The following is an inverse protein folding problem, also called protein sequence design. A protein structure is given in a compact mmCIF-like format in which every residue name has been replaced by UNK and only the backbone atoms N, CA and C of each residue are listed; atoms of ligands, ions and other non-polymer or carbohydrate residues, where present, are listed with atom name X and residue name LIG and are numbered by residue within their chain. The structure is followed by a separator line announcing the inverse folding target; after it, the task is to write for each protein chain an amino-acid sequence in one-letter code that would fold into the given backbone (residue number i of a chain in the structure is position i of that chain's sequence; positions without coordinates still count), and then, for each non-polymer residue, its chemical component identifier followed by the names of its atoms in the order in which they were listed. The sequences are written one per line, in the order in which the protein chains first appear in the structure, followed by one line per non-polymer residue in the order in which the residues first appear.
data_IF_686648317540
#
_entry.id   IF_686648317540
#
_cell.length_a   1.000
_cell.length_b   1.000
_cell.length_c   1.000
_cell.angle_alpha   90.00
_cell.angle_beta   90.00
_cell.angle_gamma   90.00
#
_symmetry.space_group_name_H-M   'P 1'
#
loop_
_entity.id
_entity.type
_entity.pdbx_description
1 polymer ?
#
# COMPACT_ATOMS: atom_id res chain seq x y z
N UNK A 1 -47.67 84.47 -7.01
CA UNK A 1 -47.66 83.03 -7.50
C UNK A 1 -48.21 82.37 -8.81
N UNK A 2 -47.10 82.38 -9.51
CA UNK A 2 -47.83 82.01 -11.07
C UNK A 2 -47.66 80.22 -11.10
N UNK A 3 -49.21 80.48 -11.89
CA UNK A 3 -49.40 78.94 -12.14
C UNK A 3 -48.12 78.59 -13.73
N UNK A 4 -47.86 77.73 -13.76
CA UNK A 4 -47.48 77.20 -14.50
C UNK A 4 -47.90 76.10 -15.64
N UNK A 5 -48.33 76.22 -17.01
CA UNK A 5 -48.85 75.68 -17.49
C UNK A 5 -48.06 74.76 -18.04
N UNK A 6 -48.65 73.21 -18.22
CA UNK A 6 -47.42 71.95 -18.46
C UNK A 6 -48.18 71.76 -19.88
N UNK A 7 -47.39 72.34 -20.70
CA UNK A 7 -47.31 72.05 -22.31
C UNK A 7 -47.00 70.31 -22.38
N UNK A 8 -47.90 69.31 -22.73
CA UNK A 8 -47.81 68.14 -23.44
C UNK A 8 -46.39 68.05 -24.34
N UNK A 9 -45.21 67.85 -23.68
CA UNK A 9 -44.79 67.66 -24.96
C UNK A 9 -44.65 65.99 -25.32
N UNK A 10 -45.22 66.12 -26.69
CA UNK A 10 -45.37 64.48 -27.43
C UNK A 10 -43.85 63.82 -27.48
N UNK A 11 -44.95 62.59 -26.95
CA UNK A 11 -44.07 61.76 -27.13
C UNK A 11 -43.45 61.09 -28.64
N UNK A 12 -42.32 61.59 -28.77
CA UNK A 12 -41.62 61.01 -30.36
C UNK A 12 -41.82 59.19 -30.54
N UNK A 13 -42.47 58.91 -31.34
CA UNK A 13 -42.70 57.57 -31.91
C UNK A 13 -41.24 57.07 -31.88
N UNK A 14 -40.99 56.27 -30.75
CA UNK A 14 -39.67 54.86 -31.27
C UNK A 14 -39.41 54.86 -32.83
N UNK A 15 -38.25 55.33 -33.65
CA UNK A 15 -37.95 54.87 -34.56
C UNK A 15 -37.47 53.02 -34.76
N UNK A 16 -37.23 52.82 -35.68
CA UNK A 16 -36.91 51.17 -35.79
C UNK A 16 -36.02 50.66 -35.17
N UNK A 17 -34.37 51.64 -35.59
CA UNK A 17 -33.19 51.65 -34.94
C UNK A 17 -33.58 51.59 -33.19
N UNK A 18 -33.63 52.21 -32.34
CA UNK A 18 -33.76 52.20 -31.12
C UNK A 18 -34.56 50.64 -30.36
N UNK A 19 -35.49 50.03 -31.20
CA UNK A 19 -36.18 49.09 -31.06
C UNK A 19 -35.60 47.96 -31.55
N UNK A 20 -34.24 47.88 -32.46
CA UNK A 20 -33.40 46.82 -32.50
C UNK A 20 -32.19 46.94 -31.51
N UNK A 21 -31.52 48.03 -31.12
CA UNK A 21 -31.02 48.53 -30.18
C UNK A 21 -31.20 47.59 -28.42
N UNK A 22 -32.15 47.70 -28.13
CA UNK A 22 -33.11 47.19 -26.56
C UNK A 22 -33.06 45.60 -26.97
N UNK A 23 -33.37 45.10 -28.53
CA UNK A 23 -33.14 44.11 -28.56
C UNK A 23 -32.13 42.99 -28.76
N UNK A 24 -31.14 44.11 -29.05
CA UNK A 24 -29.94 43.29 -29.08
C UNK A 24 -29.18 43.35 -28.09
N UNK A 25 -29.57 43.79 -26.80
CA UNK A 25 -28.65 44.23 -25.25
C UNK A 25 -29.66 42.78 -23.98
N UNK A 26 -30.56 43.05 -24.72
CA UNK A 26 -31.88 41.87 -24.20
C UNK A 26 -31.13 40.07 -24.45
N UNK A 27 -30.33 39.85 -25.21
CA UNK A 27 -29.51 38.90 -25.73
C UNK A 27 -28.31 38.50 -25.05
N UNK A 28 -27.93 39.08 -24.23
CA UNK A 28 -26.94 38.64 -22.84
C UNK A 28 -26.99 37.41 -22.56
N UNK A 29 -27.32 36.42 -23.47
CA UNK A 29 -27.35 34.79 -23.13
C UNK A 29 -26.98 34.52 -22.06
N UNK A 30 -28.36 34.52 -21.40
CA UNK A 30 -29.00 33.56 -20.04
C UNK A 30 -27.98 32.32 -20.15
N UNK A 31 -26.54 32.24 -19.74
CA UNK A 31 -26.00 30.75 -19.66
C UNK A 31 -26.80 30.27 -18.60
N UNK A 32 -27.95 29.08 -19.05
CA UNK A 32 -28.55 28.43 -18.04
C UNK A 32 -27.55 27.83 -16.94
N UNK A 33 -27.55 27.94 -15.42
CA UNK A 33 -27.01 27.62 -14.45
C UNK A 33 -27.13 26.07 -14.80
N UNK A 34 -27.02 25.31 -14.82
CA UNK A 34 -26.80 23.65 -15.33
C UNK A 34 -26.32 23.30 -13.60
N UNK A 35 -26.97 23.38 -12.45
CA UNK A 35 -26.48 22.78 -11.10
C UNK A 35 -26.98 21.58 -11.30
N UNK A 36 -25.89 20.93 -10.46
CA UNK A 36 -26.58 19.41 -10.26
C UNK A 36 -27.96 19.33 -8.88
N UNK A 37 -28.86 19.10 -9.06
CA UNK A 37 -30.31 18.82 -8.74
C UNK A 37 -29.42 18.51 -6.74
N UNK A 38 -30.44 18.49 -5.92
CA UNK A 38 -29.63 17.80 -4.61
C UNK A 38 -30.04 16.64 -4.52
N UNK A 39 -31.21 15.86 -4.80
CA UNK A 39 -31.38 14.58 -5.32
C UNK A 39 -30.29 14.09 -6.13
N UNK A 40 -29.44 14.22 -6.83
CA UNK A 40 -28.31 14.10 -7.62
C UNK A 40 -27.72 13.74 -6.43
N UNK A 41 -27.05 14.71 -5.86
CA UNK A 41 -25.94 14.74 -4.57
C UNK A 41 -26.02 13.91 -3.61
N UNK A 42 -27.08 13.61 -3.51
CA UNK A 42 -27.96 12.74 -2.27
C UNK A 42 -27.69 11.49 -2.73
N UNK A 43 -27.92 11.19 -3.82
CA UNK A 43 -27.96 9.40 -3.95
C UNK A 43 -26.45 8.99 -4.47
N UNK A 44 -25.61 10.15 -4.82
CA UNK A 44 -24.20 10.06 -5.00
C UNK A 44 -23.54 9.88 -4.04
N UNK A 45 -23.49 10.45 -2.79
CA UNK A 45 -23.10 10.43 -1.53
C UNK A 45 -23.28 9.10 -0.90
N UNK A 46 -24.46 8.42 -1.29
CA UNK A 46 -25.55 7.28 -0.70
C UNK A 46 -24.49 5.76 -1.72
N UNK A 47 -24.39 5.91 -2.71
CA UNK A 47 -23.25 4.98 -3.58
C UNK A 47 -22.20 5.26 -3.03
N UNK A 48 -21.49 6.10 -2.96
CA UNK A 48 -20.07 6.29 -2.40
C UNK A 48 -19.53 5.88 -1.15
N UNK A 49 -20.90 6.08 0.01
CA UNK A 49 -20.77 5.57 1.03
C UNK A 49 -20.84 3.82 1.38
N UNK A 50 -21.73 3.23 0.32
CA UNK A 50 -21.79 1.81 0.36
C UNK A 50 -20.32 1.52 0.21
N UNK A 51 -19.92 1.95 -1.16
CA UNK A 51 -18.12 1.30 -1.77
C UNK A 51 -17.94 1.75 -0.55
N UNK A 52 -17.43 2.78 -0.02
CA UNK A 52 -16.47 3.14 0.92
C UNK A 52 -16.19 2.29 1.99
N UNK A 53 -17.28 1.46 2.22
CA UNK A 53 -17.33 1.07 3.45
C UNK A 53 -16.16 -0.93 3.49
N UNK A 54 -16.68 -1.16 1.93
CA UNK A 54 -16.29 -2.00 1.83
C UNK A 54 -14.55 -1.80 1.31
N UNK A 55 -14.32 -0.55 0.64
CA UNK A 55 -13.04 -0.52 -0.08
C UNK A 55 -11.98 0.08 1.22
N UNK A 56 -12.71 0.96 1.88
CA UNK A 56 -11.45 1.55 3.27
C UNK A 56 -10.44 0.14 4.14
N UNK A 57 -11.23 -0.94 4.57
CA UNK A 57 -10.83 -1.71 5.30
C UNK A 57 -9.35 -2.88 4.54
N UNK A 58 -10.12 -3.27 3.26
CA UNK A 58 -9.26 -3.93 2.25
C UNK A 58 -8.25 -3.09 1.49
N UNK A 59 -8.19 -1.35 1.61
CA UNK A 59 -7.28 -0.63 1.31
C UNK A 59 -6.11 -0.27 2.69
N UNK A 60 -6.62 -0.74 3.70
CA UNK A 60 -5.81 -0.58 4.75
C UNK A 60 -4.99 -1.79 4.94
N UNK A 61 -5.41 -3.19 4.52
CA UNK A 61 -4.81 -4.36 4.70
C UNK A 61 -3.67 -4.19 3.21
N UNK A 62 -4.16 -3.74 1.66
CA UNK A 62 -2.85 -3.82 1.27
C UNK A 62 -1.88 -2.73 1.15
N UNK A 63 -2.10 -1.02 2.06
CA UNK A 63 -1.15 -0.91 2.12
C UNK A 63 -0.24 -1.29 3.56
N UNK A 64 -0.77 -2.04 4.16
CA UNK A 64 -0.18 -3.19 5.29
C UNK A 64 0.77 -4.01 4.64
N UNK A 65 0.04 -4.62 3.69
CA UNK A 65 1.06 -5.84 3.32
C UNK A 65 2.48 -5.23 2.37
N UNK A 66 2.05 -3.56 1.74
CA UNK A 66 2.89 -3.13 0.82
C UNK A 66 4.18 -2.45 2.33
N UNK A 67 3.66 -2.06 3.09
CA UNK A 67 4.90 -1.89 4.22
C UNK A 67 5.64 -3.46 4.65
N UNK A 68 4.63 -4.28 4.89
CA UNK A 68 5.40 -5.62 5.61
C UNK A 68 6.63 -6.22 4.62
N UNK A 69 6.18 -5.97 3.44
CA UNK A 69 7.20 -5.93 1.84
C UNK A 69 8.40 -5.93 2.10
N UNK A 70 8.65 -5.00 2.85
CA UNK A 70 10.22 -4.36 3.23
C UNK A 70 10.79 -5.03 4.78
N UNK A 71 9.64 -6.05 5.62
CA UNK A 71 10.17 -6.61 6.61
C UNK A 71 10.69 -7.98 6.09
N UNK A 72 9.93 -8.62 4.77
CA UNK A 72 9.89 -9.42 3.83
C UNK A 72 11.46 -9.54 3.27
N UNK A 73 11.90 -8.44 2.10
CA UNK A 73 12.77 -8.09 1.64
C UNK A 73 14.42 -8.17 2.83
N UNK A 74 13.92 -7.71 3.68
CA UNK A 74 15.23 -7.47 4.94
C UNK A 74 15.55 -8.69 5.16
N UNK A 75 15.06 -9.66 5.14
CA UNK A 75 15.44 -11.16 5.14
C UNK A 75 16.39 -12.09 4.69
N UNK A 76 16.16 -10.96 3.12
CA UNK A 76 17.02 -12.10 1.87
C UNK A 76 18.39 -12.38 2.36
N UNK A 77 19.41 -11.13 2.49
CA UNK A 77 20.71 -11.50 3.10
C UNK A 77 20.83 -12.49 3.98
N UNK A 78 20.17 -12.48 4.87
CA UNK A 78 20.12 -13.57 6.28
C UNK A 78 20.20 -14.53 5.68
N UNK A 79 18.60 -14.86 4.57
CA UNK A 79 18.56 -16.59 4.10
C UNK A 79 19.52 -16.74 2.72
N UNK A 80 20.05 -16.04 2.48
CA UNK A 80 21.22 -16.26 1.35
C UNK A 80 22.11 -16.69 1.94
N UNK A 81 22.69 -16.39 3.51
CA UNK A 81 23.81 -16.60 3.80
C UNK A 81 23.72 -17.81 4.80
N UNK A 82 22.79 -18.18 4.92
CA UNK A 82 22.12 -19.70 5.93
C UNK A 82 22.40 -20.83 4.58
N UNK A 83 21.95 -20.61 3.70
CA UNK A 83 22.06 -21.26 2.39
C UNK A 83 23.55 -21.36 2.24
N UNK A 84 24.49 -20.26 2.28
CA UNK A 84 25.83 -20.88 1.79
C UNK A 84 26.55 -21.24 2.80
N UNK A 85 26.19 -20.74 4.20
CA UNK A 85 26.51 -21.68 5.23
C UNK A 85 26.00 -22.99 5.79
N UNK A 86 25.13 -23.54 5.53
CA UNK A 86 24.58 -25.05 5.31
C UNK A 86 25.18 -25.66 4.14
N UNK A 87 25.57 -25.68 2.78
CA UNK A 87 26.29 -25.86 2.03
C UNK A 87 27.61 -26.15 2.32
N UNK A 88 28.06 -25.09 2.79
CA UNK A 88 29.51 -25.27 3.86
C UNK A 88 30.01 -26.55 4.11
N UNK A 89 29.02 -26.51 5.33
CA UNK A 89 29.51 -27.19 6.83
C UNK A 89 28.30 -28.41 6.65
N UNK A 90 27.32 -28.41 5.51
CA UNK A 90 26.59 -30.04 4.87
C UNK A 90 25.81 -29.59 6.60
N UNK A 91 25.62 -29.03 7.27
CA UNK A 91 24.55 -28.75 8.37
C UNK A 91 24.03 -27.23 8.99
N UNK A 92 22.78 -27.09 9.48
CA UNK A 92 22.52 -25.45 10.22
C UNK A 92 22.80 -25.25 11.30
N UNK A 93 23.38 -25.98 12.19
CA UNK A 93 23.50 -25.93 13.28
C UNK A 93 25.15 -24.91 13.79
N UNK A 94 25.61 -24.45 13.11
CA UNK A 94 26.41 -23.17 12.68
C UNK A 94 26.22 -22.28 12.33
N UNK A 95 24.87 -21.99 11.57
CA UNK A 95 24.67 -21.17 11.02
C UNK A 95 23.54 -19.98 11.76
N UNK A 96 24.17 -19.36 12.68
CA UNK A 96 23.97 -18.50 13.47
C UNK A 96 24.26 -16.93 13.17
N UNK A 97 23.99 -16.33 13.67
CA UNK A 97 24.33 -14.47 13.28
C UNK A 97 25.72 -14.56 14.12
N UNK A 98 26.48 -13.49 12.88
CA UNK A 98 27.74 -13.30 13.39
C UNK A 98 29.16 -14.83 13.32
N UNK A 99 28.35 -15.84 13.18
CA UNK A 99 28.87 -17.13 12.66
C UNK A 99 29.73 -17.21 11.76
N UNK A 100 29.91 -18.49 11.38
CA UNK A 100 30.92 -18.89 10.13
C UNK A 100 30.63 -18.01 9.08
N UNK A 101 31.42 -18.12 7.89
CA UNK A 101 30.90 -18.07 6.68
C UNK A 101 30.22 -16.75 6.37
N UNK A 102 30.41 -15.79 7.19
CA UNK A 102 30.14 -14.52 6.81
C UNK A 102 28.86 -14.35 6.76
N UNK A 103 28.37 -14.99 7.97
CA UNK A 103 26.86 -14.40 8.18
C UNK A 103 26.64 -13.76 8.72
N UNK A 104 25.72 -12.47 8.39
CA UNK A 104 25.06 -11.21 8.83
C UNK A 104 24.98 -10.83 10.58
N UNK A 105 25.48 -9.89 11.37
CA UNK A 105 25.38 -9.49 12.54
C UNK A 105 23.77 -9.54 12.31
N UNK A 106 22.91 -9.37 14.04
CA UNK A 106 21.26 -9.39 13.85
C UNK A 106 21.57 -7.80 14.04
N UNK A 107 20.04 -7.57 13.53
CA UNK A 107 19.67 -5.95 13.92
C UNK A 107 18.53 -5.66 14.73
N UNK A 108 19.20 -5.22 15.56
CA UNK A 108 18.76 -4.90 16.80
C UNK A 108 18.40 -3.18 16.92
N UNK A 109 18.41 -2.63 15.62
CA UNK A 109 18.04 -1.00 15.42
C UNK A 109 16.90 -1.13 14.21
N UNK A 110 16.04 -0.31 14.40
CA UNK A 110 14.97 -0.34 13.69
C UNK A 110 15.26 0.27 12.29
N UNK A 111 14.91 -0.14 10.94
CA UNK A 111 15.58 0.09 9.94
C UNK A 111 14.45 0.19 9.18
N UNK A 112 13.98 1.51 8.34
CA UNK A 112 12.57 1.46 7.84
C UNK A 112 11.33 0.70 8.40
N UNK A 113 10.73 -0.02 7.84
CA UNK A 113 9.78 -1.05 8.50
C UNK A 113 9.94 -2.07 9.20
N UNK A 114 11.23 -2.33 9.44
CA UNK A 114 11.84 -3.39 10.39
C UNK A 114 12.35 -3.25 11.58
N UNK A 115 12.23 -3.67 12.33
CA UNK A 115 12.52 -3.28 13.66
C UNK A 115 13.49 -4.36 13.99
N UNK A 116 13.88 -5.50 14.22
CA UNK A 116 14.48 -6.13 14.53
C UNK A 116 14.90 -7.35 13.13
N UNK A 117 15.78 -8.21 12.88
CA UNK A 117 16.18 -9.15 12.34
C UNK A 117 17.32 -10.33 13.37
N UNK A 118 17.03 -11.22 13.56
CA UNK A 118 17.56 -12.18 14.07
C UNK A 118 17.78 -13.38 13.54
N UNK A 119 19.36 -13.68 13.66
CA UNK A 119 19.41 -14.86 13.04
C UNK A 119 19.43 -16.57 13.85
N UNK A 120 19.23 -16.91 15.09
CA UNK A 120 19.37 -17.43 16.21
C UNK A 120 19.97 -19.00 15.85
N UNK A 121 20.31 -19.86 16.45
CA UNK A 121 20.80 -21.44 15.90
C UNK A 121 19.86 -21.90 15.21
N UNK A 122 20.53 -22.98 14.34
CA UNK A 122 20.20 -23.38 13.29
C UNK A 122 19.53 -22.66 11.42
N UNK A 123 20.21 -21.42 11.73
CA UNK A 123 19.59 -20.66 10.57
C UNK A 123 18.08 -20.29 10.60
N UNK A 124 17.41 -20.01 11.72
CA UNK A 124 16.04 -19.58 12.12
C UNK A 124 16.69 -18.13 12.27
N UNK A 125 15.49 -17.20 11.36
CA UNK A 125 15.72 -15.80 10.61
C UNK A 125 14.02 -15.61 11.29
N UNK A 126 14.29 -14.43 12.33
CA UNK A 126 13.01 -13.85 13.11
C UNK A 126 13.08 -12.40 12.69
N UNK A 127 11.91 -11.82 12.04
CA UNK A 127 12.14 -10.68 11.41
C UNK A 127 10.64 -10.04 12.49
N UNK A 128 11.26 -8.78 12.92
CA UNK A 128 9.76 -8.31 13.26
C UNK A 128 9.40 -7.09 12.92
N UNK A 129 8.38 -6.62 12.51
CA UNK A 129 8.08 -5.59 11.96
C UNK A 129 7.73 -4.08 13.08
N UNK A 130 7.94 -3.12 12.79
CA UNK A 130 7.54 -1.63 13.54
C UNK A 130 6.09 -2.07 14.06
N UNK A 131 6.20 -0.91 15.22
CA UNK A 131 4.68 -0.82 15.80
C UNK A 131 4.33 0.62 15.59
N UNK A 132 4.94 1.01 14.27
CA UNK A 132 4.22 2.41 13.80
C UNK A 132 3.98 1.84 12.56
N UNK A 133 3.56 3.37 11.63
CA UNK A 133 3.18 3.24 9.87
C UNK A 133 2.66 1.69 9.80
N UNK A 134 1.24 1.56 10.78
CA UNK A 134 -0.22 0.77 10.64
C UNK A 134 0.21 -0.38 10.59
N UNK A 135 2.08 -1.18 11.25
CA UNK A 135 2.34 -2.54 11.91
C UNK A 135 2.07 -2.48 13.28
N UNK A 136 1.76 -3.31 14.02
CA UNK A 136 1.90 -4.05 15.33
C UNK A 136 3.03 -5.00 15.44
N UNK A 137 4.04 -4.80 14.55
CA UNK A 137 5.53 -5.75 15.44
C UNK A 137 5.04 -7.54 15.15
N UNK A 138 4.43 -7.24 13.64
CA UNK A 138 4.13 -8.51 13.31
C UNK A 138 5.40 -9.43 12.55
N UNK A 139 5.48 -10.49 13.26
CA UNK A 139 6.38 -11.43 13.07
C UNK A 139 6.46 -12.21 11.75
N UNK A 140 7.66 -12.56 11.07
CA UNK A 140 8.40 -13.00 10.09
C UNK A 140 9.29 -13.87 10.21
N UNK A 141 9.11 -15.40 10.32
CA UNK A 141 10.08 -16.54 10.71
C UNK A 141 10.13 -17.30 9.72
N UNK A 142 11.74 -17.44 9.07
CA UNK A 142 11.95 -18.14 8.30
C UNK A 142 12.46 -19.55 9.31
N UNK A 143 12.09 -20.57 9.26
CA UNK A 143 12.77 -22.01 9.80
C UNK A 143 13.34 -22.96 8.21
N UNK A 144 14.47 -23.00 8.22
CA UNK A 144 15.02 -23.45 7.40
C UNK A 144 15.17 -25.18 7.34
N UNK A 145 15.12 -25.95 6.72
CA UNK A 145 15.12 -27.42 6.72
C UNK A 145 16.41 -27.77 5.83
N UNK A 146 17.62 -28.38 6.12
CA UNK A 146 18.24 -28.50 5.26
C UNK A 146 18.43 -30.45 5.46
N UNK A 147 18.57 -30.76 3.91
CA UNK A 147 19.00 -32.37 3.84
C UNK A 147 20.47 -32.62 2.85
N UNK A 148 20.99 -33.25 4.25
CA UNK A 148 22.58 -33.32 3.99
C UNK A 148 22.87 -34.03 2.89
N UNK A 149 23.85 -33.61 2.12
CA UNK A 149 24.18 -34.50 0.93
C UNK A 149 25.08 -35.86 1.21
N UNK A 150 25.18 -37.00 1.56
CA UNK A 150 25.84 -37.82 1.41
C UNK A 150 26.54 -37.92 0.45
N UNK A 151 27.96 -38.03 1.22
CA UNK A 151 29.28 -38.38 0.17
C UNK A 151 29.37 -39.53 -0.47
N UNK A 152 29.37 -38.92 -2.16
CA UNK A 152 29.74 -39.91 -2.68
C UNK A 152 28.05 -41.01 -3.70
N UNK A 153 27.05 -40.19 -3.16
CA UNK A 153 25.47 -40.58 -3.57
C UNK A 153 25.51 -39.21 -4.70
N UNK A 154 24.43 -39.80 -5.66
CA UNK A 154 23.97 -39.22 -6.83
C UNK A 154 22.92 -37.99 -6.29
N UNK A 155 23.02 -36.93 -6.48
CA UNK A 155 22.34 -35.77 -5.59
C UNK A 155 20.50 -36.21 -5.71
N UNK A 156 19.58 -36.40 -4.94
CA UNK A 156 18.25 -36.40 -5.19
C UNK A 156 17.95 -34.73 -5.10
N UNK A 157 16.59 -34.90 -5.48
CA UNK A 157 16.03 -33.20 -5.84
C UNK A 157 15.92 -32.64 -4.67
N UNK A 158 16.42 -33.05 -3.53
CA UNK A 158 16.16 -32.21 -2.11
C UNK A 158 17.60 -32.45 -1.33
N UNK A 159 18.53 -33.37 -1.92
CA UNK A 159 20.01 -33.23 -1.42
C UNK A 159 20.42 -31.80 -1.55
N UNK A 160 21.57 -31.31 -0.60
CA UNK A 160 22.61 -30.29 -0.54
C UNK A 160 21.48 -28.77 -0.31
N UNK A 161 20.14 -29.12 -0.30
CA UNK A 161 19.12 -28.00 -0.70
C UNK A 161 18.65 -27.68 0.76
N UNK A 162 18.44 -26.03 1.12
CA UNK A 162 17.72 -25.96 1.77
C UNK A 162 16.52 -25.55 1.82
N UNK A 163 15.14 -25.75 2.69
CA UNK A 163 14.05 -25.12 1.95
C UNK A 163 13.31 -24.76 3.32
N UNK A 164 12.34 -23.88 3.00
CA UNK A 164 11.95 -22.94 3.95
C UNK A 164 10.77 -22.71 4.54
N UNK A 165 10.47 -23.02 5.47
CA UNK A 165 9.25 -22.81 6.22
C UNK A 165 8.74 -21.18 6.68
N UNK A 166 7.75 -20.86 6.43
CA UNK A 166 7.32 -19.05 6.83
C UNK A 166 6.21 -19.65 7.49
N UNK A 167 6.78 -18.60 8.89
CA UNK A 167 5.57 -18.95 10.20
C UNK A 167 5.68 -17.08 11.14
N UNK A 168 4.77 -16.90 11.93
CA UNK A 168 4.81 -15.97 13.00
C UNK A 168 3.54 -15.35 12.79
N UNK A 169 3.48 -14.33 13.39
CA UNK A 169 1.79 -13.79 13.26
C UNK A 169 1.38 -12.53 12.31
N UNK A 170 2.59 -12.96 11.13
CA UNK A 170 2.06 -11.79 9.73
C UNK A 170 0.69 -13.06 9.44
N UNK A 171 1.06 -14.54 9.36
CA UNK A 171 0.02 -15.39 8.54
C UNK A 171 -1.29 -14.72 9.21
N UNK A 172 -1.99 -14.63 10.45
CA UNK A 172 -2.89 -13.97 11.50
C UNK A 172 -3.53 -13.28 11.05
N UNK A 173 -2.26 -12.03 10.87
CA UNK A 173 -2.60 -10.83 10.24
C UNK A 173 -2.82 -10.85 8.35
N UNK A 174 -2.72 -11.83 7.71
CA UNK A 174 -2.61 -11.96 6.67
C UNK A 174 -1.91 -11.34 5.80
N UNK A 175 -0.62 -10.49 6.43
CA UNK A 175 0.26 -10.43 5.43
C UNK A 175 0.95 -10.71 5.16
N UNK A 176 1.52 -12.15 5.31
CA UNK A 176 2.06 -12.88 4.22
C UNK A 176 1.29 -14.42 4.91
N UNK A 177 1.83 -15.29 3.24
CA UNK A 177 1.05 -16.69 3.65
C UNK A 177 2.47 -18.03 4.17
N UNK A 178 1.43 -18.92 5.03
CA UNK A 178 2.67 -20.09 5.01
C UNK A 178 2.81 -20.75 3.77
N UNK A 179 3.84 -20.91 3.37
CA UNK A 179 4.56 -21.28 2.38
C UNK A 179 5.72 -22.14 2.45
N UNK A 180 5.97 -23.45 1.91
CA UNK A 180 7.26 -24.02 1.92
C UNK A 180 7.56 -23.66 0.78
N UNK A 181 8.91 -22.62 0.71
CA UNK A 181 9.88 -22.02 -0.51
C UNK A 181 10.97 -23.27 -0.37
N UNK A 182 11.17 -23.97 -1.89
CA UNK A 182 12.19 -24.82 -2.13
C UNK A 182 12.77 -23.98 -3.55
N UNK A 183 14.09 -23.51 -3.21
CA UNK A 183 14.96 -23.34 -4.22
C UNK A 183 15.97 -24.34 -5.04
#
# INVERSE_FOLDING_TARGET
MRVIEFKSIGYAKPNAINSKLETTMKNMTKKSQQGFTLIELMISVAIVGILASVALPSYQNYTRKAKFSEVVIATAPAKAAVEACAQATNALTTCNAGGLQGMPADIAAAVGNLATLTTTAAGVITATAVTTNDLSGETYILTPAYTALAANTVPTATSGKVTWTITGTCILSQLCSATISTI
#
